data_IF_313278511238
#
_entry.id   IF_313278511238
#
_cell.length_a   1.000
_cell.length_b   1.000
_cell.length_c   1.000
_cell.angle_alpha   90.00
_cell.angle_beta   90.00
_cell.angle_gamma   90.00
#
_symmetry.space_group_name_H-M   'P 1'
#
loop_
_entity.id
_entity.type
_entity.pdbx_description
1 polymer ?
#
# COMPACT_ATOMS: atom_id res chain seq x y z
N UNK A 1 19.53 23.49 9.77
CA UNK A 1 19.06 21.94 9.18
C UNK A 1 17.67 22.80 9.09
N UNK A 2 17.09 22.77 7.68
CA UNK A 2 15.76 23.31 7.02
C UNK A 2 14.59 22.07 8.07
N UNK A 3 13.91 22.63 8.73
CA UNK A 3 12.89 22.01 9.22
C UNK A 3 11.79 22.02 8.05
N UNK A 4 11.32 20.48 7.63
CA UNK A 4 9.94 20.62 6.64
C UNK A 4 8.74 20.91 7.17
N UNK A 5 8.15 21.35 6.26
CA UNK A 5 6.91 21.91 6.30
C UNK A 5 6.01 21.29 6.87
N UNK A 6 4.45 21.09 7.31
CA UNK A 6 3.81 20.58 7.34
C UNK A 6 3.32 19.67 6.37
N UNK A 7 3.14 20.42 4.81
CA UNK A 7 3.47 20.09 3.38
C UNK A 7 4.35 18.80 3.49
N UNK A 8 4.96 18.93 3.44
CA UNK A 8 6.48 18.07 3.54
C UNK A 8 6.26 16.80 4.14
N UNK A 9 5.91 16.78 5.52
CA UNK A 9 5.83 15.86 6.33
C UNK A 9 4.93 15.27 5.64
N UNK A 10 3.63 15.56 5.68
CA UNK A 10 2.17 15.12 5.15
C UNK A 10 3.04 14.38 3.81
N UNK A 11 3.46 15.05 2.76
CA UNK A 11 3.64 14.24 1.18
C UNK A 11 4.61 13.06 1.81
N UNK A 12 5.91 13.47 2.17
CA UNK A 12 6.35 11.76 3.27
C UNK A 12 5.66 10.47 3.64
N UNK A 13 5.25 10.90 4.73
CA UNK A 13 4.21 10.11 5.18
C UNK A 13 2.99 9.45 4.44
N UNK A 14 2.64 10.10 3.15
CA UNK A 14 1.78 9.24 2.77
C UNK A 14 2.44 8.41 1.49
N UNK A 15 3.60 8.98 0.93
CA UNK A 15 4.51 8.13 0.03
C UNK A 15 4.73 7.00 0.82
N UNK A 16 5.42 6.92 2.20
CA UNK A 16 5.84 5.85 2.85
C UNK A 16 4.62 4.46 2.79
N UNK A 17 3.41 5.60 3.17
CA UNK A 17 2.01 4.30 3.53
C UNK A 17 1.72 3.71 1.94
N UNK A 18 2.42 4.42 1.05
CA UNK A 18 1.90 3.98 -0.24
C UNK A 18 2.79 2.76 -0.87
N UNK A 19 4.37 3.25 -0.66
CA UNK A 19 4.88 1.78 -0.80
C UNK A 19 4.56 0.98 0.40
N UNK A 20 4.41 1.35 1.42
CA UNK A 20 4.05 0.50 2.19
C UNK A 20 2.95 -1.04 2.17
N UNK A 21 1.96 -0.32 1.23
CA UNK A 21 1.15 -1.19 0.26
C UNK A 21 1.45 -1.59 -0.78
N UNK A 22 2.09 -0.97 -1.74
CA UNK A 22 2.47 -1.90 -2.57
C UNK A 22 3.62 -3.21 -2.35
N UNK A 23 4.58 -2.74 -1.40
CA UNK A 23 5.50 -4.34 -1.25
C UNK A 23 4.16 -5.15 -0.57
N UNK A 24 3.42 -4.59 0.53
CA UNK A 24 2.27 -5.41 1.11
C UNK A 24 2.03 -6.61 -0.28
N UNK A 25 1.11 -5.76 -0.92
CA UNK A 25 0.40 -6.29 -1.79
C UNK A 25 1.84 -7.60 -3.03
N UNK A 26 2.64 -6.85 -3.53
CA UNK A 26 3.78 -7.63 -3.50
C UNK A 26 4.18 -9.11 -3.29
N UNK A 27 4.51 -9.06 -1.60
CA UNK A 27 4.80 -10.48 -1.31
C UNK A 27 3.16 -11.16 -1.01
N UNK A 28 1.94 -10.41 -0.74
CA UNK A 28 0.84 -11.34 -0.90
C UNK A 28 0.61 -12.09 -2.09
N UNK A 29 0.79 -11.35 -3.64
CA UNK A 29 0.80 -12.10 -4.70
C UNK A 29 2.01 -12.89 -4.85
N UNK A 30 3.08 -13.28 -4.29
CA UNK A 30 4.65 -13.93 -4.39
C UNK A 30 3.84 -15.25 -3.78
N UNK A 31 3.25 -14.66 -1.63
CA UNK A 31 3.18 -16.08 -1.45
C UNK A 31 1.49 -17.15 -1.61
N UNK A 32 0.68 -16.17 -2.28
CA UNK A 32 -0.18 -17.08 -2.53
C UNK A 32 -0.08 -18.11 -3.78
N UNK A 33 1.26 -17.25 -4.36
CA UNK A 33 1.69 -18.88 -5.36
C UNK A 33 2.21 -19.83 -4.87
N UNK A 34 2.78 -19.99 -4.23
CA UNK A 34 3.98 -20.96 -3.24
C UNK A 34 2.92 -21.89 -2.27
N UNK A 35 1.94 -21.34 -2.14
CA UNK A 35 0.81 -22.01 -1.44
C UNK A 35 -0.03 -22.69 -2.05
N UNK A 36 0.25 -24.00 -1.40
CA UNK A 36 -0.95 -25.11 -1.67
C UNK A 36 -1.70 -25.53 -1.26
N UNK A 37 -2.22 -25.06 -0.22
CA UNK A 37 -3.37 -25.68 0.59
C UNK A 37 -4.85 -24.42 0.77
N UNK A 38 -5.50 -24.72 -0.39
CA UNK A 38 -6.52 -23.37 -1.49
C UNK A 38 -7.05 -22.93 -0.18
N UNK A 39 -7.15 -23.31 1.13
CA UNK A 39 -8.11 -21.88 2.12
C UNK A 39 -7.33 -20.96 2.59
N UNK A 40 -6.01 -21.25 2.21
CA UNK A 40 -4.95 -20.26 2.84
C UNK A 40 -4.01 -19.37 1.86
N UNK A 41 -4.39 -20.07 0.58
CA UNK A 41 -4.28 -19.98 -0.60
C UNK A 41 -5.27 -18.21 -0.98
N UNK A 42 -5.99 -18.55 -0.64
CA UNK A 42 -7.73 -17.68 -0.91
C UNK A 42 -7.68 -16.46 0.27
N UNK A 43 -7.48 -17.12 0.95
CA UNK A 43 -6.90 -15.73 2.33
C UNK A 43 -6.03 -14.97 1.62
N UNK A 44 -4.71 -15.43 1.64
CA UNK A 44 -3.60 -14.68 1.02
C UNK A 44 -4.23 -13.72 -0.64
N UNK A 45 -5.00 -14.32 -1.30
CA UNK A 45 -5.15 -13.65 -2.88
C UNK A 45 -6.51 -12.32 -1.81
N UNK A 46 -7.37 -12.65 -0.74
CA UNK A 46 -7.99 -11.68 -0.56
C UNK A 46 -7.37 -10.27 -0.13
N UNK A 47 -6.33 -10.73 1.06
CA UNK A 47 -5.50 -9.55 1.52
C UNK A 47 -4.83 -8.92 0.61
N UNK A 48 -3.99 -9.91 -0.98
CA UNK A 48 -3.65 -8.77 -1.80
C UNK A 48 -4.46 -8.25 -2.41
N UNK A 49 -5.99 -8.41 -2.62
CA UNK A 49 -6.64 -7.54 -3.16
C UNK A 49 -7.19 -6.61 -2.12
N UNK A 50 -7.47 -6.41 -1.16
CA UNK A 50 -7.43 -5.37 0.25
C UNK A 50 -6.34 -4.56 -0.18
N UNK A 51 -5.06 -5.06 -0.36
CA UNK A 51 -4.08 -4.13 -0.29
C UNK A 51 -4.00 -2.83 -1.61
N UNK A 52 -4.27 -3.85 -2.50
CA UNK A 52 -4.46 -2.93 -4.07
C UNK A 52 -5.66 -2.05 -3.74
N UNK A 53 -6.75 -2.55 -2.97
CA UNK A 53 -7.81 -1.70 -2.89
C UNK A 53 -7.12 -0.06 -1.87
N UNK A 54 -6.27 -0.56 -0.79
CA UNK A 54 -6.20 0.31 -0.04
C UNK A 54 -4.94 1.62 -0.84
N UNK A 55 -4.31 0.78 -1.73
CA UNK A 55 -3.18 1.79 -2.55
C UNK A 55 -3.99 2.68 -3.49
N UNK A 56 -5.30 2.18 -4.05
CA UNK A 56 -5.60 3.24 -4.47
C UNK A 56 -6.68 4.60 -3.97
N UNK A 57 -7.30 3.41 -2.86
CA UNK A 57 -7.71 5.00 -2.07
C UNK A 57 -6.67 6.14 -1.49
N UNK A 58 -5.51 5.46 -1.37
CA UNK A 58 -4.12 6.37 -0.32
C UNK A 58 -4.04 7.42 -1.80
N UNK A 59 -3.73 6.44 -3.34
CA UNK A 59 -3.41 7.37 -4.50
C UNK A 59 -4.50 8.80 -4.74
N UNK A 60 -6.02 8.23 -4.67
CA UNK A 60 -6.60 8.89 -4.62
C UNK A 60 -6.91 10.25 -3.70
N UNK A 61 -6.69 9.83 -2.71
CA UNK A 61 -6.47 10.80 -1.13
C UNK A 61 -5.40 11.51 -1.38
N UNK A 62 -4.22 11.08 -1.32
CA UNK A 62 -3.20 11.45 -1.95
C UNK A 62 -3.58 13.09 -3.36
N UNK A 63 -4.18 12.73 -4.42
CA UNK A 63 -4.05 13.68 -5.13
C UNK A 63 -5.31 14.74 -4.61
N UNK A 64 -6.22 13.99 -3.74
CA UNK A 64 -7.16 15.27 -3.04
C UNK A 64 -6.67 16.23 -2.17
N UNK A 65 -5.44 15.77 -1.43
CA UNK A 65 -4.30 16.64 -0.65
C UNK A 65 -3.43 17.66 -1.37
N UNK A 66 -3.37 17.23 -2.73
CA UNK A 66 -2.38 18.10 -3.75
C UNK A 66 -0.92 17.37 -3.31
N UNK A 67 -0.99 15.91 -2.62
CA UNK A 67 0.36 15.42 -2.59
C UNK A 67 0.64 15.06 -3.81
N UNK A 68 2.26 14.88 -4.13
CA UNK A 68 2.80 14.95 -5.40
C UNK A 68 3.93 13.80 -5.17
#
# INVERSE_FOLDING_TARGET
>A
MTMLSEQEILNNAFKDMLFHEQVLAGKLAELHKEITEPQIQKMFQGMEMAARTRQNMLTQKMSGFGIV
#
